data_IF_663017905154
#
_entry.id   IF_663017905154
#
_cell.length_a   1.000
_cell.length_b   1.000
_cell.length_c   1.000
_cell.angle_alpha   90.00
_cell.angle_beta   90.00
_cell.angle_gamma   90.00
#
_symmetry.space_group_name_H-M   'P 1'
#
loop_
_entity.id
_entity.type
_entity.pdbx_description
1 polymer ?
#
# COMPACT_ATOMS: atom_id res chain seq x y z
N UNK A 1 -3.50 -4.15 -3.32
CA UNK A 1 -3.68 -3.02 -1.79
C UNK A 1 -4.36 -2.41 -2.26
N UNK A 2 -5.28 -1.55 -1.21
CA UNK A 2 -5.39 0.01 -1.74
C UNK A 2 -4.64 0.40 -0.96
N UNK A 3 -4.46 2.21 -1.26
CA UNK A 3 -3.62 2.75 -0.70
C UNK A 3 -3.93 4.32 -0.56
N UNK A 4 -3.41 4.79 0.44
CA UNK A 4 -3.49 6.19 0.58
C UNK A 4 -2.52 7.46 0.62
N UNK A 5 -2.52 8.25 -0.06
CA UNK A 5 -1.32 9.17 -0.08
C UNK A 5 -0.04 8.64 -1.59
N UNK A 6 -0.35 7.41 -2.42
CA UNK A 6 0.46 6.84 -3.31
C UNK A 6 -0.65 6.93 -4.72
N UNK A 7 -0.19 7.08 -5.41
CA UNK A 7 -0.46 7.17 -6.92
C UNK A 7 -0.12 6.05 -7.85
N UNK A 8 -0.19 5.48 -8.03
CA UNK A 8 0.25 4.05 -9.43
C UNK A 8 -0.50 3.29 -10.11
N UNK A 9 0.48 2.92 -10.92
CA UNK A 9 -0.18 2.01 -12.14
C UNK A 9 -0.29 0.36 -11.86
N UNK A 10 -0.60 -0.03 -12.27
CA UNK A 10 -0.36 -1.91 -12.35
C UNK A 10 -0.44 -2.41 -14.06
N UNK A 11 0.81 -2.61 -14.77
CA UNK A 11 0.62 -2.79 -16.05
C UNK A 11 0.18 -4.43 -16.04
N UNK A 12 -1.22 -5.12 -16.29
CA UNK A 12 -1.22 -6.54 -16.19
C UNK A 12 -1.40 -7.18 -17.19
N UNK A 13 -0.91 -6.73 -18.79
CA UNK A 13 0.09 -6.92 -19.76
C UNK A 13 1.50 -8.07 -19.50
N UNK A 14 2.32 -7.65 -18.48
CA UNK A 14 3.37 -8.20 -18.19
C UNK A 14 2.89 -9.36 -17.44
N UNK A 15 3.93 -10.34 -17.42
CA UNK A 15 3.71 -11.41 -16.62
C UNK A 15 3.80 -11.45 -15.27
N UNK A 16 3.38 -11.91 -14.78
CA UNK A 16 3.48 -12.11 -13.47
C UNK A 16 5.07 -13.10 -13.05
N UNK A 17 5.59 -12.31 -12.30
CA UNK A 17 7.28 -13.26 -12.01
C UNK A 17 6.69 -13.76 -10.25
N UNK A 18 6.37 -14.85 -10.53
CA UNK A 18 6.44 -15.59 -9.61
C UNK A 18 7.57 -15.94 -8.34
N UNK A 19 8.00 -15.19 -8.03
CA UNK A 19 9.64 -15.50 -7.07
C UNK A 19 9.63 -16.87 -6.09
N UNK A 20 10.57 -16.85 -4.70
CA UNK A 20 10.73 -17.64 -4.26
C UNK A 20 9.49 -17.52 -3.23
N UNK A 21 9.08 -18.94 -3.09
CA UNK A 21 8.37 -19.42 -1.42
C UNK A 21 8.31 -18.45 0.14
N UNK A 22 7.55 -18.04 0.29
CA UNK A 22 7.49 -16.79 1.46
C UNK A 22 6.55 -17.83 2.62
N UNK A 23 6.98 -18.13 3.55
CA UNK A 23 6.04 -18.84 4.12
C UNK A 23 5.03 -20.23 4.05
N UNK A 24 4.00 -20.60 4.52
CA UNK A 24 3.44 -21.57 3.88
C UNK A 24 2.65 -21.47 2.79
N UNK A 25 2.27 -19.84 2.54
CA UNK A 25 0.86 -19.43 1.02
C UNK A 25 1.72 -18.75 0.72
N UNK A 26 2.57 -17.78 0.55
CA UNK A 26 3.08 -16.48 -0.08
C UNK A 26 4.61 -16.70 -0.89
N UNK A 27 4.44 -15.57 -1.58
CA UNK A 27 5.86 -15.46 -2.36
C UNK A 27 5.82 -14.24 -2.44
N UNK A 28 7.71 -14.35 -2.26
CA UNK A 28 8.52 -13.29 -3.00
C UNK A 28 8.02 -12.86 -4.16
N UNK A 29 8.31 -11.54 -4.76
CA UNK A 29 8.27 -11.37 -6.27
C UNK A 29 9.57 -11.34 -6.76
N UNK A 30 9.81 -12.10 -8.18
CA UNK A 30 10.74 -12.45 -9.05
C UNK A 30 11.09 -11.17 -9.13
N UNK A 31 10.05 -9.98 -9.45
CA UNK A 31 10.56 -8.59 -10.14
C UNK A 31 9.40 -7.86 -9.79
N UNK A 32 9.28 -6.36 -9.84
CA UNK A 32 8.10 -5.60 -9.52
C UNK A 32 8.26 -4.92 -10.43
N UNK A 33 8.51 -5.02 -12.03
CA UNK A 33 8.33 -4.58 -13.20
C UNK A 33 6.93 -4.20 -13.33
N UNK A 34 5.44 -4.75 -12.53
CA UNK A 34 4.14 -4.51 -13.09
C UNK A 34 3.77 -3.13 -12.60
N UNK A 35 4.05 -2.67 -11.59
CA UNK A 35 4.00 -1.73 -10.67
C UNK A 35 5.32 -0.36 -10.84
N UNK A 36 4.45 0.94 -11.29
CA UNK A 36 5.30 2.48 -11.42
C UNK A 36 4.22 3.33 -10.33
N UNK A 37 5.00 3.59 -9.14
CA UNK A 37 4.75 4.85 -8.84
C UNK A 37 4.94 6.12 -9.76
N UNK A 38 4.15 7.18 -9.38
CA UNK A 38 4.29 7.93 -9.77
C UNK A 38 4.26 9.11 -9.68
N UNK A 39 3.48 8.72 -7.75
CA UNK A 39 3.47 10.40 -6.88
C UNK A 39 3.39 9.80 -5.76
N UNK A 40 3.89 10.28 -4.61
CA UNK A 40 3.47 10.31 -3.00
C UNK A 40 3.27 11.38 -2.40
N UNK A 41 2.07 11.81 -1.92
CA UNK A 41 1.71 12.68 -1.39
C UNK A 41 1.67 14.20 -2.23
N UNK A 42 1.06 13.86 -3.92
CA UNK A 42 0.68 14.59 -4.22
C UNK A 42 2.27 15.35 -5.22
N UNK A 43 3.25 14.59 -4.97
CA UNK A 43 4.80 14.99 -5.29
C UNK A 43 4.94 13.88 -6.44
N UNK A 44 5.75 14.07 -7.23
CA UNK A 44 6.50 13.31 -7.94
C UNK A 44 7.58 12.13 -7.25
N UNK A 45 7.10 10.74 -7.80
CA UNK A 45 7.72 9.79 -6.97
C UNK A 45 9.80 9.87 -6.93
N UNK A 46 10.25 10.17 -6.07
CA UNK A 46 11.75 10.13 -5.85
C UNK A 46 12.17 9.22 -5.28
N UNK A 47 12.87 8.15 -6.05
CA UNK A 47 13.47 6.71 -5.60
C UNK A 47 14.38 6.77 -4.16
N UNK A 48 15.25 7.73 -4.50
CA UNK A 48 16.51 7.87 -3.44
C UNK A 48 15.68 8.75 -2.17
N UNK A 49 14.40 8.88 -2.42
CA UNK A 49 13.63 9.36 -0.88
C UNK A 49 13.34 8.62 -0.27
N UNK A 50 13.57 9.09 1.20
CA UNK A 50 12.88 8.39 2.26
C UNK A 50 11.27 8.64 2.45
N UNK A 51 10.32 7.69 2.24
CA UNK A 51 9.01 7.81 2.59
C UNK A 51 9.00 6.99 4.13
N UNK A 52 7.63 7.80 4.96
CA UNK A 52 7.17 7.45 6.21
C UNK A 52 5.59 7.00 5.74
N UNK A 53 6.23 5.09 5.68
CA UNK A 53 4.37 4.35 5.45
C UNK A 53 4.14 3.91 6.81
N UNK A 54 2.84 3.90 7.05
CA UNK A 54 1.20 3.06 7.79
C UNK A 54 1.40 2.48 7.35
N UNK A 55 0.97 0.96 7.62
CA UNK A 55 0.81 -0.38 7.49
C UNK A 55 -0.05 -0.86 8.34
N UNK A 56 -0.68 -1.92 8.44
CA UNK A 56 -1.02 -3.00 9.40
C UNK A 56 -0.07 -3.60 10.44
N UNK A 57 -0.22 -4.23 11.33
CA UNK A 57 0.26 -5.17 12.01
C UNK A 57 0.72 -6.44 10.93
N UNK A 58 -0.62 -6.56 10.86
CA UNK A 58 -0.49 -7.99 9.76
C UNK A 58 0.84 -8.13 8.59
N UNK A 59 0.74 -6.97 8.20
CA UNK A 59 1.75 -6.68 6.64
C UNK A 59 3.03 -6.30 7.13
N UNK A 60 2.87 -5.45 8.47
CA UNK A 60 4.40 -5.51 8.83
C UNK A 60 5.00 -6.29 9.07
N UNK A 61 4.62 -7.63 9.85
CA UNK A 61 5.08 -9.15 9.54
C UNK A 61 5.29 -9.67 9.04
N UNK A 62 4.62 -9.78 7.79
CA UNK A 62 4.78 -9.95 6.16
C UNK A 62 3.69 -11.08 5.95
N UNK A 63 2.29 -10.47 6.48
CA UNK A 63 1.42 -11.28 5.83
C UNK A 63 0.95 -11.08 4.35
N UNK A 64 0.26 -11.74 3.81
CA UNK A 64 -0.24 -11.80 2.22
C UNK A 64 1.24 -11.10 1.44
N UNK A 65 2.16 -12.05 1.24
CA UNK A 65 3.01 -11.33 0.47
C UNK A 65 3.80 -10.29 1.04
N UNK A 66 3.71 -9.65 2.23
CA UNK A 66 4.52 -8.47 2.71
C UNK A 66 5.28 -8.42 2.97
N UNK A 67 6.24 -9.13 2.60
CA UNK A 67 7.51 -10.02 3.36
C UNK A 67 8.72 -8.09 3.13
N UNK A 68 8.04 -7.66 1.95
CA UNK A 68 9.34 -6.46 2.22
C UNK A 68 8.96 -5.14 3.11
N UNK A 69 8.10 -5.00 3.66
CA UNK A 69 7.64 -4.55 4.74
C UNK A 69 8.36 -4.76 6.22
N UNK A 70 8.06 -6.28 6.29
CA UNK A 70 8.77 -7.61 7.52
C UNK A 70 10.44 -6.88 7.20
N UNK A 71 11.14 -6.99 5.95
CA UNK A 71 12.86 -6.99 5.92
C UNK A 71 12.58 -5.74 6.30
N UNK A 72 12.08 -4.78 5.91
CA UNK A 72 11.89 -2.96 5.78
C UNK A 72 12.63 -2.95 7.54
N UNK A 73 11.06 -3.54 8.36
CA UNK A 73 11.50 -3.00 9.46
C UNK A 73 12.64 -3.77 10.43
N UNK A 74 12.67 -5.00 10.23
CA UNK A 74 14.31 -6.08 10.52
C UNK A 74 15.12 -4.68 10.20
N UNK A 75 15.56 -4.32 8.90
CA UNK A 75 16.94 -3.72 8.87
C UNK A 75 16.60 -2.03 9.55
N UNK A 76 15.11 -1.51 9.83
CA UNK A 76 15.00 0.01 10.09
C UNK A 76 15.08 0.30 11.33
N UNK A 77 15.67 0.78 12.13
CA UNK A 77 15.42 1.01 14.12
C UNK A 77 14.06 2.35 14.16
N UNK A 78 13.66 2.63 13.10
CA UNK A 78 12.95 3.46 13.34
C UNK A 78 11.33 3.14 13.09
N UNK A 79 11.33 1.69 12.63
CA UNK A 79 9.99 1.48 12.88
C UNK A 79 8.98 1.41 14.57
N UNK A 80 7.82 1.87 14.41
CA UNK A 80 6.89 2.53 15.85
C UNK A 80 5.95 1.05 15.63
N UNK A 81 5.51 0.54 16.11
CA UNK A 81 4.26 0.06 16.93
C UNK A 81 2.74 0.01 17.20
N UNK A 82 1.85 0.83 16.99
CA UNK A 82 1.04 1.76 17.71
C UNK A 82 -0.10 0.59 18.42
N UNK A 83 -0.59 1.43 18.95
CA UNK A 83 -1.63 0.80 19.47
C UNK A 83 -3.41 0.68 19.07
N UNK A 84 -3.20 1.91 18.16
CA UNK A 84 -4.33 2.13 17.00
C UNK A 84 -4.87 0.80 16.39
N UNK A 85 -6.30 0.84 16.61
CA UNK A 85 -6.82 -0.64 16.05
C UNK A 85 -7.76 -0.09 14.91
N UNK A 86 -7.54 -0.01 13.21
CA UNK A 86 -8.15 0.21 12.04
C UNK A 86 -9.61 0.63 12.17
N UNK A 87 -10.31 -0.33 12.55
CA UNK A 87 -11.68 -0.15 12.73
C UNK A 87 -12.04 1.27 13.50
N UNK A 88 -11.44 1.50 14.62
CA UNK A 88 -11.46 2.75 15.43
C UNK A 88 -11.03 4.08 14.91
N UNK A 89 -9.80 4.01 14.34
CA UNK A 89 -9.50 4.73 13.20
C UNK A 89 -10.60 5.43 12.22
N UNK A 90 -10.89 4.17 11.41
CA UNK A 90 -11.98 4.39 10.62
C UNK A 90 -13.35 5.27 11.04
N UNK A 91 -13.76 4.17 12.37
CA UNK A 91 -14.70 5.29 13.08
C UNK A 91 -14.40 6.69 13.27
N UNK A 92 -13.22 7.06 13.55
CA UNK A 92 -12.82 8.24 14.45
C UNK A 92 -13.13 9.37 13.20
N UNK A 93 -12.92 8.71 11.83
CA UNK A 93 -12.25 9.65 10.41
C UNK A 93 -13.40 10.08 9.77
N UNK A 94 -14.72 8.98 10.52
CA UNK A 94 -16.26 8.84 9.62
C UNK A 94 -16.63 9.80 10.22
N UNK A 95 -16.45 9.78 11.84
CA UNK A 95 -17.65 10.58 12.90
C UNK A 95 -17.02 12.47 13.02
N UNK A 96 -15.35 12.10 13.37
CA UNK A 96 -15.11 13.30 13.43
C UNK A 96 -14.72 14.26 12.47
N UNK A 97 -14.04 13.91 11.39
CA UNK A 97 -13.48 14.27 10.07
C UNK A 97 -14.91 14.30 9.06
N UNK A 98 -15.75 13.47 9.07
CA UNK A 98 -16.89 13.34 7.69
C UNK A 98 -17.85 13.74 7.95
N UNK A 99 -18.32 14.00 9.97
CA UNK A 99 -19.29 14.18 10.48
C UNK A 99 -20.75 13.29 10.01
N UNK A 100 -20.20 11.88 9.89
CA UNK A 100 -21.01 10.84 9.90
C UNK A 100 -21.34 10.79 7.93
N UNK A 101 -21.21 11.56 7.49
CA UNK A 101 -21.77 11.47 6.25
C UNK A 101 -20.51 11.51 4.79
N UNK A 102 -20.63 10.15 4.43
CA UNK A 102 -19.78 9.83 3.30
C UNK A 102 -20.45 10.89 2.11
N UNK A 103 -19.36 12.22 1.54
CA UNK A 103 -20.17 12.64 0.42
C UNK A 103 -19.73 12.78 -0.38
N UNK A 104 -20.02 13.24 -1.58
CA UNK A 104 -19.90 12.96 -2.87
C UNK A 104 -18.19 12.98 -3.51
N UNK A 105 -17.71 13.14 -2.54
CA UNK A 105 -15.89 13.18 -2.70
C UNK A 105 -15.66 11.50 -2.73
N UNK A 106 -16.26 10.28 -2.09
CA UNK A 106 -16.13 8.89 -2.40
C UNK A 106 -17.01 8.59 -3.18
N UNK A 107 -18.16 8.97 -4.05
CA UNK A 107 -18.96 8.88 -4.91
C UNK A 107 -18.25 7.83 -6.16
N UNK A 108 -16.45 8.18 -6.12
CA UNK A 108 -16.65 7.74 -7.73
C UNK A 108 -14.73 7.36 -7.01
N UNK A 109 -14.21 6.44 -7.85
CA UNK A 109 -13.09 6.40 -7.95
C UNK A 109 -11.85 7.53 -7.93
N UNK A 110 -11.19 7.47 -6.79
CA UNK A 110 -10.17 8.88 -6.82
C UNK A 110 -9.04 8.98 -8.09
N UNK A 111 -8.78 7.97 -8.85
CA UNK A 111 -7.79 7.30 -9.52
C UNK A 111 -6.51 7.58 -9.26
N UNK A 112 -6.17 7.11 -7.76
CA UNK A 112 -4.92 6.41 -7.42
C UNK A 112 -4.14 5.23 -7.62
N UNK A 113 -5.12 4.26 -8.03
CA UNK A 113 -4.83 2.99 -8.65
C UNK A 113 -5.23 3.35 -9.98
N UNK A 114 -4.64 3.06 -11.14
CA UNK A 114 -4.41 2.78 -12.89
C UNK A 114 -4.51 1.48 -13.03
N UNK A 115 -5.08 0.72 -13.97
CA UNK A 115 -4.78 -0.27 -14.89
C UNK A 115 -4.57 -0.21 -15.62
N UNK A 116 -3.15 -0.78 -16.40
CA UNK A 116 -3.15 -0.39 -17.95
C UNK A 116 -3.59 -1.94 -18.51
N UNK A 117 -4.46 -2.36 -19.04
CA UNK A 117 -4.44 -3.73 -19.84
C UNK A 117 -4.92 -3.69 -20.98
N UNK A 118 -4.40 -4.82 -21.83
CA UNK A 118 -4.43 -4.47 -23.08
C UNK A 118 -5.85 -4.06 -23.42
N UNK A 119 -6.28 -3.69 -24.36
CA UNK A 119 -7.50 -3.60 -25.38
C UNK A 119 -7.05 -4.95 -26.46
#
# INVERSE_FOLDING_TARGET
MQVSGLSYTVDIRKEYDKGEAYGDNWFTAGSVNRVTVSEVNGQAFDPEALYAVITSNANFNGMDSSYVFKAAAEANEHSTITTAVVRDVVWMYLSEELGNVVGEAYAAPQGRLLVDAAQ
#
